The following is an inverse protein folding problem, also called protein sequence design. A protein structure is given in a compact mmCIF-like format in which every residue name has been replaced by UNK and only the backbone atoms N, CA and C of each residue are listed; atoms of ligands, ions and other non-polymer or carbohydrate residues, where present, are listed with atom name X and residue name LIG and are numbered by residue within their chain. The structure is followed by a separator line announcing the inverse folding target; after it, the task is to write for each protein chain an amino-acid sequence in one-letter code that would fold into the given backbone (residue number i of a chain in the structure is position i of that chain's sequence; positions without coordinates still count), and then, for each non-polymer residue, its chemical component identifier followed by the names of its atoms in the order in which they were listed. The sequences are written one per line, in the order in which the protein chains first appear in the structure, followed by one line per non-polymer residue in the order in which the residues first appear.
data_IF_636395706013
#
_entry.id   IF_636395706013
#
_cell.length_a   1.000
_cell.length_b   1.000
_cell.length_c   1.000
_cell.angle_alpha   90.00
_cell.angle_beta   90.00
_cell.angle_gamma   90.00
#
_symmetry.space_group_name_H-M   'P 1'
#
loop_
_entity.id
_entity.type
_entity.pdbx_description
1 polymer ?
#
# COMPACT_ATOMS: atom_id res chain seq x y z
N UNK A 1 6.65 -13.47 -10.91
CA UNK A 1 7.22 -12.60 -12.26
C UNK A 1 9.03 -12.28 -11.59
N UNK A 2 9.90 -12.61 -11.88
CA UNK A 2 11.08 -12.92 -11.90
C UNK A 2 12.07 -11.61 -12.65
N UNK A 3 13.21 -10.93 -12.36
CA UNK A 3 13.64 -9.89 -12.62
C UNK A 3 14.31 -10.55 -14.29
N UNK A 4 14.32 -9.37 -15.34
CA UNK A 4 14.85 -9.47 -16.64
C UNK A 4 16.02 -8.63 -16.59
N UNK A 5 16.58 -9.42 -17.51
CA UNK A 5 18.11 -8.37 -17.89
C UNK A 5 18.28 -6.95 -17.56
N UNK A 6 16.97 -6.42 -18.25
CA UNK A 6 16.55 -4.92 -18.03
C UNK A 6 16.86 -4.32 -16.44
N UNK A 7 15.97 -5.36 -15.63
CA UNK A 7 15.65 -4.55 -14.35
C UNK A 7 17.02 -4.89 -13.79
N UNK A 8 17.60 -5.92 -13.74
CA UNK A 8 19.03 -6.27 -13.38
C UNK A 8 19.88 -4.86 -13.81
N UNK A 9 20.15 -4.55 -15.03
CA UNK A 9 20.70 -3.25 -15.22
C UNK A 9 19.88 -1.89 -14.59
N UNK A 10 18.92 -1.93 -14.95
CA UNK A 10 18.65 -0.66 -13.78
C UNK A 10 18.81 -0.67 -12.35
N UNK A 11 18.98 -1.83 -11.77
CA UNK A 11 19.80 -2.03 -10.31
C UNK A 11 20.72 -0.78 -10.20
N UNK A 12 22.08 -1.21 -11.45
CA UNK A 12 23.13 -1.17 -11.09
C UNK A 12 23.00 0.93 -11.48
N UNK A 13 21.85 1.13 -12.44
CA UNK A 13 22.29 2.43 -12.57
C UNK A 13 21.65 3.54 -11.81
N UNK A 14 22.50 4.36 -11.35
CA UNK A 14 22.17 5.41 -10.33
C UNK A 14 21.31 6.47 -11.36
N UNK A 15 19.87 6.24 -10.32
CA UNK A 15 18.66 7.37 -10.96
C UNK A 15 18.14 6.93 -12.24
N UNK A 16 18.48 5.46 -13.13
CA UNK A 16 17.86 5.16 -14.03
C UNK A 16 16.69 4.05 -13.65
N UNK A 17 15.31 3.97 -13.03
CA UNK A 17 14.06 3.21 -13.22
C UNK A 17 13.59 2.73 -14.35
N UNK A 18 13.58 1.36 -14.63
CA UNK A 18 13.12 0.29 -15.92
C UNK A 18 11.48 1.24 -15.63
N UNK A 19 11.10 1.79 -14.80
CA UNK A 19 9.66 1.63 -14.37
C UNK A 19 8.70 2.65 -15.49
N UNK A 20 10.17 3.69 -16.44
CA UNK A 20 9.57 4.49 -17.53
C UNK A 20 8.63 3.45 -18.51
N UNK A 21 6.74 3.43 -17.75
CA UNK A 21 6.31 2.81 -18.80
C UNK A 21 5.45 4.05 -18.98
N UNK A 22 4.88 4.19 -20.61
CA UNK A 22 3.41 4.71 -20.55
C UNK A 22 2.47 4.16 -20.25
N UNK A 23 1.25 5.35 -19.50
CA UNK A 23 -0.44 4.75 -19.08
C UNK A 23 -0.70 5.03 -17.81
N UNK A 24 0.26 4.68 -16.28
CA UNK A 24 -0.51 4.46 -15.49
C UNK A 24 0.34 5.36 -14.26
N UNK A 25 -0.14 5.88 -13.15
CA UNK A 25 1.13 6.30 -11.97
C UNK A 25 1.96 4.87 -11.42
N UNK A 26 2.86 5.17 -11.17
CA UNK A 26 4.32 4.42 -10.75
C UNK A 26 5.03 4.94 -9.83
N UNK A 27 4.80 3.55 -9.24
CA UNK A 27 5.78 3.64 -7.96
C UNK A 27 6.95 2.84 -7.99
N UNK A 28 7.71 4.28 -7.75
CA UNK A 28 9.68 4.02 -7.45
C UNK A 28 10.18 4.19 -8.69
N UNK A 29 10.00 5.67 -9.76
CA UNK A 29 10.28 6.65 -10.63
C UNK A 29 11.82 7.22 -9.96
N UNK A 30 12.18 7.17 -8.70
CA UNK A 30 13.47 7.35 -8.73
C UNK A 30 14.10 6.32 -8.92
N UNK A 31 13.88 5.08 -8.68
CA UNK A 31 15.08 4.11 -8.81
C UNK A 31 15.65 4.02 -6.96
N UNK A 32 15.14 4.46 -6.26
CA UNK A 32 15.82 4.76 -4.83
C UNK A 32 15.50 3.49 -3.83
N UNK A 33 14.24 2.72 -4.30
CA UNK A 33 13.40 1.91 -3.74
C UNK A 33 14.63 0.20 -2.77
N UNK A 34 15.05 -0.45 -3.72
CA UNK A 34 16.26 -0.95 -3.42
C UNK A 34 17.31 -0.49 -2.54
N UNK A 35 17.89 0.74 -3.20
CA UNK A 35 19.02 0.93 -2.08
C UNK A 35 19.35 1.22 -0.73
N UNK A 36 17.57 1.18 -0.22
CA UNK A 36 17.43 1.13 1.26
C UNK A 36 17.72 0.10 2.01
N UNK A 37 18.03 -1.13 0.60
CA UNK A 37 18.50 -2.35 1.79
C UNK A 37 19.67 -2.40 2.18
N UNK A 38 20.84 -1.26 1.66
CA UNK A 38 21.93 -1.17 2.34
C UNK A 38 22.16 -0.43 3.70
N UNK A 39 20.56 0.14 4.31
CA UNK A 39 20.70 0.37 5.57
C UNK A 39 20.99 -0.85 6.23
N UNK A 40 20.51 -1.75 6.10
CA UNK A 40 20.36 -3.32 7.13
C UNK A 40 21.40 -4.50 6.51
N UNK A 41 22.14 -4.24 5.28
CA UNK A 41 23.48 -4.88 4.57
C UNK A 41 24.28 -4.38 3.78
N UNK A 42 25.99 -4.76 3.96
CA UNK A 42 26.59 -4.49 2.83
C UNK A 42 26.59 -4.94 1.29
N UNK A 43 26.01 -6.02 1.23
CA UNK A 43 26.32 -6.72 0.32
C UNK A 43 25.20 -7.74 -0.10
N UNK A 44 24.06 -6.94 -0.59
CA UNK A 44 22.48 -8.03 -0.59
C UNK A 44 22.44 -8.70 -2.19
N UNK A 45 22.38 -9.98 -2.23
CA UNK A 45 22.33 -10.85 -3.53
C UNK A 45 20.81 -11.13 -3.89
N UNK A 46 20.56 -11.03 -5.00
CA UNK A 46 19.31 -11.74 -6.10
C UNK A 46 19.46 -12.58 -7.11
N UNK A 47 19.10 -13.28 -6.47
CA UNK A 47 18.54 -15.01 -7.20
C UNK A 47 17.11 -15.07 -8.06
N UNK A 48 16.92 -14.83 -9.08
CA UNK A 48 15.66 -14.41 -10.10
C UNK A 48 16.24 -14.82 -11.22
N UNK A 49 15.14 -15.46 -12.46
CA UNK A 49 15.43 -16.03 -13.41
C UNK A 49 16.37 -16.78 -13.89
N UNK A 50 17.49 -17.34 -13.28
CA UNK A 50 18.86 -17.53 -13.42
C UNK A 50 19.73 -16.22 -13.23
N UNK A 51 19.86 -15.21 -12.68
CA UNK A 51 20.44 -14.44 -12.26
C UNK A 51 20.62 -14.24 -10.46
N UNK A 52 21.97 -14.58 -10.62
CA UNK A 52 22.54 -14.82 -9.42
C UNK A 52 23.75 -13.42 -8.82
N UNK A 53 23.35 -12.56 -8.62
CA UNK A 53 24.06 -11.30 -8.17
C UNK A 53 24.40 -10.72 -6.89
N UNK A 54 25.64 -10.31 -6.59
CA UNK A 54 25.76 -9.69 -4.94
C UNK A 54 26.50 -8.76 -5.75
N UNK A 55 25.79 -7.52 -4.92
CA UNK A 55 25.85 -5.63 -5.04
C UNK A 55 26.77 -5.63 -4.08
N UNK A 56 28.36 -5.82 -3.75
CA UNK A 56 29.17 -5.07 -2.50
C UNK A 56 29.15 -3.74 -2.88
N UNK A 57 29.48 -3.40 -1.38
CA UNK A 57 29.59 -1.72 -1.40
C UNK A 57 31.31 -1.76 -0.93
N UNK A 58 31.92 -2.45 -0.36
CA UNK A 58 33.18 -2.36 -0.45
C UNK A 58 34.31 -2.78 -1.58
N UNK A 59 33.52 -3.58 -2.54
CA UNK A 59 34.26 -4.10 -3.79
C UNK A 59 34.25 -3.12 -5.13
N UNK A 60 33.52 -1.91 -4.77
CA UNK A 60 33.26 -0.91 -5.45
C UNK A 60 34.03 0.29 -5.33
N UNK A 61 33.89 1.07 -6.90
CA UNK A 61 34.59 2.49 -7.05
C UNK A 61 33.70 2.87 -6.09
N UNK A 62 33.87 4.37 -5.90
CA UNK A 62 33.08 5.50 -5.09
C UNK A 62 31.96 5.87 -6.41
N UNK A 63 30.79 5.70 -5.85
CA UNK A 63 29.80 5.88 -6.62
C UNK A 63 29.04 5.07 -7.54
N UNK A 64 29.51 3.79 -7.72
CA UNK A 64 29.35 2.60 -8.50
C UNK A 64 28.86 0.87 -7.55
N UNK A 65 27.85 0.48 -7.75
CA UNK A 65 28.01 -1.13 -7.42
C UNK A 65 28.04 -1.77 -8.44
N UNK A 66 28.69 -2.48 -8.69
CA UNK A 66 28.73 -3.46 -10.01
C UNK A 66 28.61 -4.71 -9.45
N UNK A 67 27.63 -5.20 -9.94
CA UNK A 67 27.41 -6.73 -9.24
C UNK A 67 28.21 -7.36 -9.66
N UNK A 68 28.66 -8.60 -8.92
CA UNK A 68 29.46 -10.25 -9.30
C UNK A 68 28.58 -11.20 -8.95
N UNK A 69 28.95 -11.83 -10.14
CA UNK A 69 28.13 -13.28 -9.87
C UNK A 69 28.67 -14.07 -8.83
N UNK A 70 27.31 -14.74 -8.31
CA UNK A 70 27.55 -15.68 -7.19
C UNK A 70 27.18 -16.94 -7.74
N UNK A 71 27.47 -18.48 -6.85
CA UNK A 71 26.22 -19.34 -6.58
C UNK A 71 25.31 -19.69 -6.43
N UNK A 72 24.32 -20.26 -7.31
CA UNK A 72 22.84 -20.53 -7.41
C UNK A 72 22.51 -20.56 -5.84
N UNK A 73 21.47 -19.82 -5.22
CA UNK A 73 20.92 -19.96 -4.06
C UNK A 73 19.34 -20.93 -4.09
N UNK A 74 19.33 -21.90 -3.51
CA UNK A 74 18.70 -22.77 -2.94
C UNK A 74 17.52 -22.33 -2.61
N UNK A 75 16.03 -21.42 -3.59
CA UNK A 75 15.12 -21.03 -3.35
C UNK A 75 13.38 -21.73 -2.87
N UNK A 76 13.94 -23.01 -3.39
CA UNK A 76 13.26 -23.85 -2.93
C UNK A 76 13.17 -24.21 -1.52
N UNK A 77 14.15 -24.33 -1.02
CA UNK A 77 14.63 -24.23 0.48
C UNK A 77 14.00 -22.83 1.57
N UNK A 78 14.12 -21.92 0.92
CA UNK A 78 13.42 -21.10 1.44
C UNK A 78 11.93 -20.98 1.56
N UNK A 79 11.30 -21.33 0.36
CA UNK A 79 10.44 -21.39 0.19
C UNK A 79 9.43 -22.39 0.70
N UNK A 80 10.03 -23.63 1.47
CA UNK A 80 9.76 -24.54 1.99
C UNK A 80 9.87 -24.19 3.95
N UNK A 81 10.57 -22.91 4.10
CA UNK A 81 10.77 -22.76 5.20
C UNK A 81 9.85 -21.59 5.77
N UNK A 82 9.37 -21.02 4.91
CA UNK A 82 8.19 -19.76 4.79
C UNK A 82 6.55 -20.66 4.38
N UNK A 83 6.55 -22.10 4.31
CA UNK A 83 5.70 -22.79 4.14
C UNK A 83 4.94 -23.69 5.29
N UNK A 84 3.74 -23.54 5.48
CA UNK A 84 3.19 -24.65 6.59
C UNK A 84 2.69 -25.93 5.91
N UNK A 85 2.97 -26.69 6.42
CA UNK A 85 2.20 -28.18 5.76
C UNK A 85 1.22 -28.30 5.62
N UNK A 86 0.02 -27.14 5.59
CA UNK A 86 -1.41 -26.96 5.56
C UNK A 86 -1.85 -26.03 4.32
N UNK A 87 -0.66 -25.66 3.66
CA UNK A 87 -0.70 -25.18 2.57
C UNK A 87 -0.36 -25.94 0.87
N UNK A 88 -1.76 -26.85 0.89
CA UNK A 88 -1.46 -27.25 -0.41
C UNK A 88 -1.26 -27.15 -1.59
N UNK A 89 -2.03 -25.86 -1.46
CA UNK A 89 -2.83 -24.63 -2.65
C UNK A 89 -0.98 -23.75 -2.83
N UNK A 90 -0.45 -23.90 -2.49
CA UNK A 90 0.54 -22.65 -2.81
C UNK A 90 1.87 -23.44 -3.54
N UNK A 91 1.74 -24.01 -4.63
CA UNK A 91 2.81 -24.94 -5.18
C UNK A 91 3.81 -24.05 -6.04
N UNK A 92 3.42 -22.81 -5.92
CA UNK A 92 4.09 -21.62 -6.66
C UNK A 92 5.79 -21.61 -6.56
N UNK A 93 6.30 -22.06 -6.88
CA UNK A 93 8.14 -21.73 -7.21
C UNK A 93 8.12 -20.09 -7.11
N UNK A 94 9.02 -19.39 -6.34
CA UNK A 94 9.35 -18.06 -6.02
C UNK A 94 10.02 -17.76 -7.20
N UNK A 95 10.11 -16.97 -7.54
CA UNK A 95 10.69 -16.67 -9.03
C UNK A 95 11.72 -15.60 -9.16
N UNK A 96 12.03 -14.87 -7.31
CA UNK A 96 13.29 -14.07 -6.50
C UNK A 96 13.28 -14.41 -5.48
N UNK A 97 14.06 -14.54 -4.91
CA UNK A 97 14.83 -14.36 -3.83
C UNK A 97 16.14 -13.25 -3.55
N UNK A 98 15.78 -12.47 -2.77
CA UNK A 98 16.76 -11.41 -2.30
C UNK A 98 17.04 -11.60 -0.58
N UNK A 99 18.70 -12.10 -0.54
CA UNK A 99 19.52 -12.36 0.63
C UNK A 99 20.06 -11.12 0.86
N UNK A 100 19.76 -10.99 2.21
CA UNK A 100 20.63 -9.52 3.07
C UNK A 100 20.98 -9.99 4.02
N UNK A 101 22.63 -10.46 4.02
CA UNK A 101 23.38 -10.77 4.98
C UNK A 101 23.49 -9.28 5.89
N UNK A 102 22.91 -9.49 7.46
CA UNK A 102 23.05 -8.19 7.62
C UNK A 102 24.53 -7.90 8.21
N UNK A 103 24.77 -6.44 8.58
CA UNK A 103 25.84 -5.67 8.73
C UNK A 103 26.36 -6.71 10.18
N UNK A 104 27.61 -6.57 10.70
CA UNK A 104 28.34 -6.96 11.52
C UNK A 104 27.71 -6.33 12.75
N UNK A 105 27.80 -5.25 12.64
CA UNK A 105 27.29 -4.28 13.93
C UNK A 105 25.71 -4.44 14.09
N UNK A 106 24.81 -5.18 13.61
CA UNK A 106 23.30 -5.05 13.13
C UNK A 106 23.20 -6.45 13.72
N UNK A 107 23.55 -7.47 13.37
CA UNK A 107 24.20 -8.92 14.29
C UNK A 107 23.65 -8.66 16.14
N UNK A 108 24.33 -7.86 16.87
CA UNK A 108 23.86 -7.35 17.87
C UNK A 108 22.28 -7.14 18.51
N UNK A 109 22.13 -8.16 19.33
CA UNK A 109 20.63 -8.47 19.79
C UNK A 109 19.64 -7.39 19.72
N UNK A 110 19.69 -6.00 20.55
CA UNK A 110 19.05 -4.93 20.42
C UNK A 110 18.84 -4.31 18.96
N UNK A 111 19.84 -4.40 17.49
CA UNK A 111 18.85 -4.32 16.30
C UNK A 111 18.27 -5.01 16.08
N UNK A 112 18.37 -6.62 16.04
CA UNK A 112 17.60 -7.46 15.51
C UNK A 112 16.28 -7.43 16.21
N UNK A 113 15.86 -6.99 17.79
CA UNK A 113 14.71 -6.47 17.92
C UNK A 113 14.15 -5.75 17.40
N UNK A 114 14.91 -4.68 16.92
CA UNK A 114 14.39 -3.32 15.93
C UNK A 114 13.36 -3.53 14.79
N UNK A 115 14.17 -4.80 14.16
CA UNK A 115 13.89 -5.48 13.01
C UNK A 115 12.90 -6.26 13.09
N UNK A 116 12.65 -6.97 14.35
CA UNK A 116 11.36 -7.81 14.48
C UNK A 116 10.18 -7.05 14.89
N UNK A 117 10.55 -5.79 15.82
CA UNK A 117 9.08 -4.98 15.98
C UNK A 117 8.79 -4.06 14.91
N UNK A 118 9.79 -3.88 13.73
CA UNK A 118 9.43 -3.18 12.78
C UNK A 118 8.26 -4.15 11.62
N UNK A 119 8.69 -5.51 11.46
CA UNK A 119 7.90 -6.60 11.24
C UNK A 119 6.46 -6.47 11.80
N UNK A 120 6.32 -6.81 13.52
CA UNK A 120 4.97 -6.63 14.15
C UNK A 120 4.43 -5.70 13.64
N UNK A 121 5.04 -4.30 13.52
CA UNK A 121 4.31 -2.79 13.11
C UNK A 121 3.56 -2.88 11.94
N UNK A 122 3.90 -4.12 11.21
CA UNK A 122 3.29 -3.96 9.66
C UNK A 122 1.70 -4.08 9.75
N UNK A 123 0.89 -3.06 9.73
CA UNK A 123 -0.13 -3.02 9.38
C UNK A 123 -0.96 -3.19 8.38
N UNK A 124 -2.04 -4.58 8.54
CA UNK A 124 -3.08 -4.80 7.68
C UNK A 124 -3.41 -3.92 6.02
N UNK A 125 -3.70 -2.60 6.55
CA UNK A 125 -3.77 -1.67 5.27
C UNK A 125 -2.85 -1.83 4.50
N UNK A 126 -1.54 -2.35 4.16
CA UNK A 126 -0.32 -2.28 3.92
C UNK A 126 -0.71 -2.84 2.46
N UNK A 127 -2.24 -3.95 2.20
CA UNK A 127 -2.59 -4.70 1.12
C UNK A 127 -3.34 -4.09 0.63
N UNK A 128 -3.99 -3.18 1.24
CA UNK A 128 -5.63 -2.33 0.72
C UNK A 128 -5.32 -2.33 -0.81
N UNK A 129 -4.22 -1.58 -1.03
CA UNK A 129 -4.30 -0.87 -2.28
C UNK A 129 -3.26 -1.75 -3.40
N UNK A 130 -2.40 -2.39 -2.67
CA UNK A 130 -1.50 -3.61 -3.80
C UNK A 130 -2.86 -4.42 -4.51
N UNK A 131 -2.42 -4.07 -5.88
CA UNK A 131 -3.30 -4.93 -6.74
C UNK A 131 -2.66 -6.29 -7.21
N UNK A 132 -1.26 -6.34 -7.07
CA UNK A 132 -0.80 -7.62 -7.44
C UNK A 132 -0.39 -8.36 -6.20
N UNK A 133 -0.14 -7.94 -4.57
CA UNK A 133 0.26 -8.51 -4.02
C UNK A 133 -0.66 -8.79 -3.21
N UNK A 134 -1.26 -10.27 -2.89
CA UNK A 134 -2.45 -10.66 -1.90
C UNK A 134 -1.97 -11.28 -0.83
N UNK A 135 -1.07 -11.72 -0.09
CA UNK A 135 -0.19 -12.38 0.78
C UNK A 135 1.27 -12.01 1.39
N UNK A 136 1.09 -11.71 2.25
CA UNK A 136 2.47 -11.74 2.80
C UNK A 136 2.84 -12.37 4.09
N UNK A 137 3.65 -13.57 4.07
CA UNK A 137 4.14 -14.07 5.24
C UNK A 137 5.52 -14.13 5.29
N UNK A 138 5.76 -13.58 6.71
CA UNK A 138 6.74 -13.21 7.49
C UNK A 138 6.64 -14.52 9.00
N UNK A 139 7.77 -15.41 8.48
CA UNK A 139 8.42 -16.60 9.47
C UNK A 139 9.79 -16.15 9.80
N UNK A 140 9.45 -15.92 11.58
CA UNK A 140 10.76 -15.93 12.29
C UNK A 140 11.60 -16.99 12.78
N UNK A 141 12.73 -17.13 12.49
CA UNK A 141 13.13 -18.48 12.98
C UNK A 141 13.53 -18.67 14.17
N UNK A 142 13.98 -17.33 14.76
CA UNK A 142 14.45 -17.39 16.21
C UNK A 142 13.18 -17.69 17.39
N UNK A 143 12.12 -17.37 17.09
CA UNK A 143 10.97 -17.77 17.88
C UNK A 143 10.68 -18.86 17.48
N UNK A 144 10.17 -19.08 16.25
CA UNK A 144 9.73 -20.08 15.26
C UNK A 144 8.22 -19.98 15.16
N UNK A 145 7.65 -18.32 15.03
CA UNK A 145 6.52 -17.60 14.72
C UNK A 145 5.94 -17.31 13.14
N UNK A 146 5.19 -17.27 13.19
CA UNK A 146 4.79 -16.75 11.77
C UNK A 146 3.79 -16.22 11.76
N UNK A 147 3.71 -15.31 10.93
CA UNK A 147 2.67 -14.01 10.81
C UNK A 147 2.61 -14.10 9.26
N UNK A 148 0.78 -14.36 8.70
CA UNK A 148 0.39 -14.21 7.55
C UNK A 148 -0.79 -13.52 7.85
N UNK A 149 -0.68 -12.63 6.49
CA UNK A 149 -1.37 -11.59 6.27
C UNK A 149 -1.89 -11.68 4.72
N UNK A 150 -3.14 -11.43 5.12
CA UNK A 150 -3.90 -12.51 3.67
C UNK A 150 -5.09 -11.17 3.14
N UNK A 151 -4.96 -10.87 1.83
CA UNK A 151 -6.03 -10.26 1.36
C UNK A 151 -6.92 -11.20 0.45
N UNK A 152 -8.45 -10.46 0.94
CA UNK A 152 -9.70 -11.02 0.38
C UNK A 152 -10.64 -9.93 -0.11
N UNK A 153 -10.99 -10.24 -1.48
CA UNK A 153 -11.99 -9.29 -1.96
C UNK A 153 -13.18 -9.51 -2.09
N UNK A 154 -14.14 -9.58 -1.45
CA UNK A 154 -15.32 -10.39 -1.31
C UNK A 154 -16.90 -10.00 -2.30
N UNK A 155 -16.26 -8.51 -2.87
CA UNK A 155 -17.95 -8.17 -3.49
C UNK A 155 -18.04 -6.54 -3.23
N UNK A 156 -18.80 -6.34 -3.93
CA UNK A 156 -19.97 -4.76 -3.13
C UNK A 156 -18.38 -4.04 -2.63
N UNK A 157 -17.34 -3.95 -3.18
CA UNK A 157 -16.39 -2.83 -2.52
C UNK A 157 -15.78 -3.12 -1.27
N UNK A 158 -16.35 -4.54 -0.62
CA UNK A 158 -15.82 -4.71 0.69
C UNK A 158 -14.48 -6.01 0.16
N UNK A 159 -13.23 -5.43 1.19
CA UNK A 159 -12.16 -5.83 1.21
C UNK A 159 -11.73 -6.32 2.48
N UNK A 160 -11.31 -7.39 2.90
CA UNK A 160 -10.73 -7.98 4.37
C UNK A 160 -9.48 -8.32 4.12
N UNK A 161 -8.41 -8.12 5.03
CA UNK A 161 -7.38 -8.44 5.32
C UNK A 161 -7.39 -8.90 6.50
N UNK A 162 -6.82 -10.62 6.64
CA UNK A 162 -6.73 -11.20 7.55
C UNK A 162 -4.93 -11.16 8.20
N UNK A 163 -4.71 -10.87 9.46
CA UNK A 163 -3.76 -11.16 9.98
C UNK A 163 -3.87 -11.99 11.55
N UNK A 164 -3.30 -13.37 11.05
CA UNK A 164 -3.60 -14.35 11.83
C UNK A 164 -5.20 -14.68 12.19
N UNK A 165 -5.50 -14.71 13.39
CA UNK A 165 -7.10 -14.97 14.05
C UNK A 165 -7.35 -13.51 13.49
N UNK A 166 -7.46 -12.22 13.55
CA UNK A 166 -7.43 -11.18 13.35
C UNK A 166 -8.06 -10.41 11.46
N UNK A 167 -9.27 -10.39 11.79
CA UNK A 167 -9.95 -9.44 10.54
C UNK A 167 -9.86 -8.26 10.76
N UNK A 168 -9.39 -7.53 9.50
CA UNK A 168 -9.86 -5.93 9.43
C UNK A 168 -10.96 -5.72 8.11
N UNK A 169 -12.02 -5.11 7.91
CA UNK A 169 -12.44 -5.17 7.11
C UNK A 169 -12.71 -3.49 6.76
N UNK A 170 -12.62 -3.36 5.11
CA UNK A 170 -12.63 -1.58 4.64
C UNK A 170 -14.25 -1.83 3.44
N UNK A 171 -14.58 -1.21 3.44
CA UNK A 171 -15.81 -0.52 2.29
C UNK A 171 -14.55 0.12 1.23
N UNK A 172 -13.99 -0.11 0.09
CA UNK A 172 -13.08 0.51 -0.63
C UNK A 172 -13.76 0.63 -2.29
N UNK A 173 -14.19 2.27 -1.88
CA UNK A 173 -14.43 2.76 -3.50
C UNK A 173 -13.37 3.37 -3.88
N UNK A 174 -13.05 3.26 -5.56
CA UNK A 174 -12.13 3.43 -6.21
C UNK A 174 -12.85 4.36 -7.54
N UNK A 175 -12.11 5.44 -8.16
CA UNK A 175 -12.64 5.80 -9.26
C UNK A 175 -10.97 6.02 -10.19
N UNK A 176 -11.35 5.59 -11.20
CA UNK A 176 -10.27 5.76 -12.46
C UNK A 176 -10.32 7.11 -13.37
N UNK A 177 -9.63 8.03 -13.03
CA UNK A 177 -9.34 9.54 -13.49
C UNK A 177 -8.66 9.56 -15.07
N UNK A 178 -9.17 10.80 -15.92
CA UNK A 178 -8.71 11.22 -17.34
C UNK A 178 -7.56 12.24 -16.95
N UNK A 179 -6.05 11.75 -16.76
CA UNK A 179 -5.05 12.36 -16.40
C UNK A 179 -4.30 13.57 -17.27
N UNK A 180 -4.85 13.32 -18.74
CA UNK A 180 -4.16 13.42 -19.94
C UNK A 180 -3.89 15.14 -19.76
N UNK A 181 -5.15 15.80 -19.65
CA UNK A 181 -5.17 17.18 -18.90
C UNK A 181 -4.20 17.93 -18.52
N UNK A 182 -3.85 17.24 -17.28
CA UNK A 182 -2.87 17.50 -16.30
C UNK A 182 -1.04 17.06 -16.67
N UNK A 183 -1.28 15.92 -17.42
CA UNK A 183 -0.21 15.60 -17.23
C UNK A 183 -0.17 14.42 -18.54
N UNK A 184 0.47 15.17 -19.59
CA UNK A 184 0.50 14.47 -21.25
C UNK A 184 1.59 13.35 -20.76
N UNK A 185 1.87 13.03 -20.14
CA UNK A 185 2.96 11.30 -19.95
C UNK A 185 2.09 10.13 -19.01
N UNK A 186 0.64 10.30 -18.43
CA UNK A 186 -0.16 9.95 -17.52
C UNK A 186 -1.59 10.22 -18.55
N UNK A 187 -1.40 8.86 -18.91
CA UNK A 187 -2.96 9.06 -19.67
C UNK A 187 -4.62 8.60 -18.65
N UNK A 188 -4.17 8.03 -17.34
CA UNK A 188 -5.23 7.59 -16.34
C UNK A 188 -4.48 7.25 -15.17
N UNK A 189 -5.05 7.98 -14.08
CA UNK A 189 -4.86 7.81 -13.03
C UNK A 189 -6.07 7.21 -12.09
N UNK A 190 -5.81 6.24 -10.67
CA UNK A 190 -6.65 5.81 -9.99
C UNK A 190 -6.47 6.71 -8.57
N UNK A 191 -7.94 6.89 -8.12
CA UNK A 191 -7.87 7.50 -6.59
C UNK A 191 -9.00 6.47 -6.11
N UNK A 192 -8.68 6.25 -4.56
CA UNK A 192 -9.64 5.40 -3.39
C UNK A 192 -9.73 6.09 -2.58
N UNK A 193 -10.99 5.77 -2.21
CA UNK A 193 -10.93 5.94 -0.68
C UNK A 193 -11.31 4.32 0.25
N UNK A 194 -10.64 4.55 1.21
CA UNK A 194 -11.76 2.74 2.13
C UNK A 194 -11.91 3.50 3.39
N UNK A 195 -12.90 3.09 3.91
CA UNK A 195 -14.06 3.24 4.99
C UNK A 195 -13.81 1.99 6.01
N UNK A 196 -12.58 2.21 7.44
CA UNK A 196 -12.51 0.87 8.23
C UNK A 196 -14.11 0.42 9.02
N UNK A 197 -14.28 -0.89 8.98
CA UNK A 197 -15.89 -1.77 9.07
C UNK A 197 -15.70 -2.32 9.89
N UNK A 198 -16.20 -2.72 10.99
CA UNK A 198 -16.70 -3.91 12.32
C UNK A 198 -17.52 -4.37 11.77
N UNK A 199 -17.58 -5.82 11.56
CA UNK A 199 -18.35 -6.22 11.33
C UNK A 199 -19.38 -7.16 12.79
N UNK A 200 -20.12 -6.69 12.82
CA UNK A 200 -21.07 -7.57 14.18
C UNK A 200 -22.38 -8.02 13.85
N UNK A 201 -22.80 -9.72 13.82
CA UNK A 201 -24.25 -9.64 13.68
C UNK A 201 -24.69 -9.76 12.13
N UNK A 202 -23.37 -9.84 11.31
CA UNK A 202 -23.49 -9.52 9.86
C UNK A 202 -24.18 -8.46 9.34
N UNK A 203 -23.92 -7.40 10.60
CA UNK A 203 -24.18 -5.89 10.04
C UNK A 203 -22.44 -4.90 10.35
N UNK A 204 -22.28 -4.18 9.17
CA UNK A 204 -21.31 -3.41 9.32
C UNK A 204 -21.83 -2.23 10.23
N UNK A 205 -20.46 -2.00 10.63
CA UNK A 205 -20.33 -0.93 11.81
C UNK A 205 -18.93 0.47 11.72
N UNK A 206 -19.18 1.54 11.67
CA UNK A 206 -18.09 2.50 11.22
C UNK A 206 -17.32 2.26 12.45
N UNK A 207 -15.85 2.02 12.04
CA UNK A 207 -14.83 2.37 13.17
C UNK A 207 -14.05 3.74 12.84
N UNK A 208 -14.17 4.80 13.68
CA UNK A 208 -14.00 6.02 13.50
C UNK A 208 -12.43 6.45 14.02
N UNK A 209 -11.33 5.85 13.89
CA UNK A 209 -10.18 6.20 14.09
C UNK A 209 -9.30 6.72 13.34
N UNK A 210 -8.21 7.38 13.37
CA UNK A 210 -7.36 8.42 12.48
C UNK A 210 -6.93 7.35 11.72
N UNK A 211 -7.03 7.25 10.49
CA UNK A 211 -6.48 6.43 9.70
C UNK A 211 -5.39 7.36 8.18
N UNK A 212 -4.42 6.63 8.26
CA UNK A 212 -3.10 7.47 7.33
C UNK A 212 -3.26 7.69 5.81
N UNK A 213 -3.13 8.81 5.22
CA UNK A 213 -3.29 8.29 3.55
C UNK A 213 -1.90 7.98 3.22
N UNK A 214 -2.29 7.25 1.94
CA UNK A 214 -1.70 6.66 1.47
C UNK A 214 -1.45 7.25 -0.18
N UNK A 215 0.12 6.83 -0.80
CA UNK A 215 0.48 7.19 -1.80
C UNK A 215 1.20 5.23 -1.81
N UNK A 216 0.71 4.62 -2.47
CA UNK A 216 0.49 2.79 -2.34
C UNK A 216 1.13 2.40 -1.23
N UNK A 217 1.71 3.26 -0.35
CA UNK A 217 2.43 2.93 0.91
C UNK A 217 1.79 4.06 1.53
N UNK A 218 1.63 3.33 3.40
CA UNK A 218 1.34 4.29 4.08
C UNK A 218 1.84 5.57 4.25
N UNK A 219 1.31 7.03 4.53
CA UNK A 219 1.99 8.10 5.73
C UNK A 219 1.60 8.39 6.89
N UNK A 220 1.59 9.47 6.71
CA UNK A 220 1.27 10.08 8.48
C UNK A 220 0.20 10.56 8.12
N UNK A 221 -0.95 10.37 9.56
CA UNK A 221 -1.87 11.09 9.15
C UNK A 221 -2.71 12.41 9.34
N UNK A 222 -3.71 12.69 9.01
CA UNK A 222 -3.96 14.38 8.50
C UNK A 222 -5.27 14.39 9.45
N UNK A 223 -5.64 13.81 9.88
CA UNK A 223 -6.66 13.95 11.07
C UNK A 223 -7.88 13.28 9.99
N UNK A 224 -7.89 12.18 9.39
CA UNK A 224 -9.19 11.71 8.44
C UNK A 224 -9.45 10.24 9.24
N UNK A 225 -10.74 9.98 9.38
CA UNK A 225 -11.37 8.73 9.86
C UNK A 225 -11.56 7.73 8.41
N UNK A 226 -10.91 7.80 7.68
CA UNK A 226 -11.00 6.99 6.16
C UNK A 226 -9.65 7.21 5.68
N UNK A 227 -8.87 5.97 4.91
CA UNK A 227 -8.17 6.06 3.87
C UNK A 227 -8.29 7.19 2.84
N UNK A 228 -7.30 8.15 2.40
CA UNK A 228 -7.11 8.39 1.12
C UNK A 228 -5.89 7.16 0.72
N UNK A 229 -6.26 7.24 -0.85
CA UNK A 229 -5.00 6.51 -1.44
C UNK A 229 -5.34 7.24 -3.19
N UNK A 230 -3.86 8.05 -3.25
CA UNK A 230 -3.72 8.36 -4.89
C UNK A 230 -2.37 7.95 -5.20
N UNK A 231 -2.26 8.60 -6.54
CA UNK A 231 -0.74 8.99 -7.20
C UNK A 231 -0.05 10.20 -6.75
N UNK A 232 -0.01 10.50 -5.16
CA UNK A 232 0.30 11.77 -4.82
C UNK A 232 1.99 11.73 -5.05
N UNK A 233 2.31 13.07 -5.52
CA UNK A 233 3.94 13.74 -5.65
C UNK A 233 4.34 13.87 -4.39
N UNK A 234 5.21 12.82 -4.05
CA UNK A 234 5.82 13.38 -2.67
C UNK A 234 7.25 14.20 -2.87
N UNK A 235 7.65 14.41 -2.00
CA UNK A 235 9.28 14.76 -1.28
C UNK A 235 10.22 13.50 -1.36
N UNK A 236 11.50 13.72 -1.33
CA UNK A 236 12.67 12.60 -1.32
C UNK A 236 12.15 11.98 -0.36
N UNK A 237 11.77 13.02 0.92
CA UNK A 237 11.44 12.41 2.51
C UNK A 237 10.75 11.45 2.87
N UNK A 238 9.52 11.70 1.39
CA UNK A 238 8.33 11.18 2.01
C UNK A 238 7.02 11.68 3.25
N UNK A 239 7.71 12.84 4.01
CA UNK A 239 6.83 13.14 5.38
C UNK A 239 5.78 14.05 4.41
N UNK A 240 5.38 14.68 3.79
CA UNK A 240 4.52 15.37 3.86
C UNK A 240 3.98 15.04 1.95
N UNK A 241 2.78 15.51 1.45
CA UNK A 241 2.48 15.24 0.21
C UNK A 241 2.81 16.64 0.07
N UNK A 242 3.29 17.10 -1.60
CA UNK A 242 3.49 18.62 -2.06
C UNK A 242 2.66 19.13 -2.47
N UNK A 243 2.47 20.19 -1.76
CA UNK A 243 0.85 20.78 -1.71
C UNK A 243 1.33 21.98 -3.20
N UNK A 244 2.03 22.31 -3.82
CA UNK A 244 2.71 22.91 -4.67
C UNK A 244 2.26 22.31 -5.94
N UNK A 245 2.60 21.26 -5.76
CA UNK A 245 2.26 20.47 -7.04
C UNK A 245 1.01 20.41 -7.47
N UNK A 246 0.30 20.91 -9.07
CA UNK A 246 -0.79 21.21 -9.57
C UNK A 246 -1.46 19.57 -9.68
N UNK A 247 -1.03 18.83 -9.36
CA UNK A 247 -1.68 16.96 -9.90
C UNK A 247 -1.62 16.65 -8.79
N UNK A 248 -1.12 17.01 -7.45
CA UNK A 248 -1.78 16.67 -6.27
C UNK A 248 -2.86 17.50 -5.91
N UNK A 249 -3.07 18.85 -5.97
CA UNK A 249 -4.04 19.51 -6.01
C UNK A 249 -5.51 19.46 -6.89
N UNK A 250 -4.66 18.79 -8.40
CA UNK A 250 -5.86 18.37 -8.65
C UNK A 250 -6.44 16.95 -8.31
N UNK A 251 -5.90 16.28 -7.38
CA UNK A 251 -6.16 14.99 -7.37
C UNK A 251 -6.80 15.04 -5.90
N UNK A 252 -6.80 16.35 -5.07
CA UNK A 252 -7.18 16.83 -3.97
C UNK A 252 -8.87 17.02 -4.32
N UNK A 253 -8.96 17.95 -5.71
CA UNK A 253 -10.71 18.41 -5.92
C UNK A 253 -11.44 17.45 -6.62
N UNK A 254 -10.64 15.77 -6.42
CA UNK A 254 -11.57 14.86 -7.37
C UNK A 254 -12.13 13.74 -5.90
N UNK A 255 -11.36 13.83 -5.04
CA UNK A 255 -11.87 13.02 -3.89
C UNK A 255 -13.13 13.36 -2.96
N UNK A 256 -13.94 15.07 -3.12
CA UNK A 256 -15.20 14.89 -2.82
C UNK A 256 -16.27 14.41 -3.74
N UNK A 257 -16.43 13.80 -5.12
CA UNK A 257 -17.09 13.02 -5.75
C UNK A 257 -16.88 11.65 -5.74
N UNK A 258 -15.96 11.19 -5.70
CA UNK A 258 -15.64 10.42 -5.02
C UNK A 258 -16.58 9.75 -3.94
N UNK A 259 -16.31 10.54 -2.84
CA UNK A 259 -16.74 10.23 -1.60
C UNK A 259 -17.94 9.98 -1.66
N UNK A 260 -18.84 10.90 -2.40
CA UNK A 260 -20.23 11.05 -2.86
C UNK A 260 -20.58 9.70 -3.56
N UNK A 261 -19.46 9.22 -4.17
CA UNK A 261 -20.61 8.14 -5.36
C UNK A 261 -20.06 6.85 -3.99
N UNK A 262 -19.22 7.31 -3.22
CA UNK A 262 -18.49 5.49 -2.24
C UNK A 262 -20.40 5.99 -1.64
N UNK A 263 -20.57 7.00 -0.96
CA UNK A 263 -22.01 6.71 -0.28
C UNK A 263 -23.01 6.19 -0.66
N UNK A 264 -23.40 6.18 -2.15
CA UNK A 264 -24.72 5.65 -3.02
C UNK A 264 -24.05 4.05 -2.41
N UNK A 265 -22.97 4.22 -3.27
CA UNK A 265 -22.60 2.23 -3.02
C UNK A 265 -22.42 1.59 -1.70
N UNK A 266 -22.10 2.42 -0.92
CA UNK A 266 -22.54 2.13 0.60
C UNK A 266 -23.68 1.55 1.31
N UNK A 267 -24.40 2.56 0.67
CA UNK A 267 -26.12 2.86 1.14
C UNK A 267 -26.49 1.28 0.04
N UNK A 268 -26.05 1.27 -1.03
CA UNK A 268 -26.37 -0.08 -1.62
C UNK A 268 -25.77 -1.50 -1.13
N UNK A 269 -25.28 -1.90 -0.52
CA UNK A 269 -24.86 -2.62 0.43
C UNK A 269 -26.47 -4.29 1.03
N UNK A 270 -25.95 -5.01 0.64
CA UNK A 270 -27.06 -6.07 0.79
C UNK A 270 -27.86 -6.22 2.55
N UNK A 271 -26.53 -5.74 3.91
CA UNK A 271 -27.21 -5.71 4.52
C UNK A 271 -27.76 -4.50 5.40
N UNK A 272 -27.70 -3.35 4.55
CA UNK A 272 -28.34 -2.53 4.63
C UNK A 272 -30.29 -1.94 4.12
N UNK A 273 -30.44 -2.83 2.76
CA UNK A 273 -31.51 -3.02 2.16
C UNK A 273 -32.68 -2.80 2.97
N UNK A 274 -32.93 -3.43 4.50
CA UNK A 274 -34.17 -3.19 5.43
C UNK A 274 -34.05 -2.25 5.92
N UNK A 275 -32.60 -1.49 5.99
CA UNK A 275 -32.77 -0.19 6.87
C UNK A 275 -32.03 1.03 6.23
N UNK A 276 -31.97 1.94 5.21
CA UNK A 276 -31.52 2.58 4.21
C UNK A 276 -30.95 3.82 5.40
N UNK A 277 -32.00 4.17 6.49
CA UNK A 277 -31.10 5.31 7.55
C UNK A 277 -30.10 4.93 8.29
N UNK A 278 -30.02 3.91 8.85
CA UNK A 278 -28.43 2.96 9.17
C UNK A 278 -27.41 3.62 8.47
N UNK A 279 -27.87 3.11 7.26
CA UNK A 279 -26.45 2.90 5.98
C UNK A 279 -26.28 4.54 6.68
N UNK A 280 -26.88 5.34 5.70
CA UNK A 280 -26.56 7.25 6.02
C UNK A 280 -26.34 7.30 7.18
N UNK A 281 -26.66 7.15 8.03
CA UNK A 281 -25.82 7.88 9.12
C UNK A 281 -24.73 7.10 9.79
N UNK A 282 -24.41 5.94 9.31
CA UNK A 282 -23.26 4.84 9.36
C UNK A 282 -22.34 5.41 8.30
N UNK A 283 -22.74 5.90 7.30
CA UNK A 283 -21.75 6.83 6.31
C UNK A 283 -21.47 7.82 6.60
N UNK A 284 -22.49 9.02 7.11
CA UNK A 284 -22.16 9.90 7.40
C UNK A 284 -21.32 10.21 8.59
N UNK A 285 -21.02 9.17 9.61
CA UNK A 285 -20.11 9.54 10.28
C UNK A 285 -18.62 9.58 10.43
N UNK A 286 -18.71 9.34 9.07
CA UNK A 286 -17.31 9.39 8.51
C UNK A 286 -16.68 10.99 8.14
N UNK A 287 -17.79 11.75 7.58
CA UNK A 287 -17.90 13.09 7.43
C UNK A 287 -16.70 13.75 8.09
N UNK A 288 -15.69 14.67 8.05
CA UNK A 288 -14.59 15.12 8.40
C UNK A 288 -15.16 16.47 8.96
N UNK A 289 -14.64 17.03 10.14
CA UNK A 289 -15.58 17.92 10.92
C UNK A 289 -14.30 19.10 10.22
N UNK A 290 -14.47 20.49 10.27
CA UNK A 290 -13.60 21.69 9.83
C UNK A 290 -12.56 22.01 10.15
N UNK A 291 -11.78 21.52 11.54
CA UNK A 291 -10.91 21.84 12.47
C UNK A 291 -10.23 20.08 12.47
N UNK A 292 -11.10 19.14 12.22
CA UNK A 292 -10.10 17.96 12.44
C UNK A 292 -8.93 17.75 11.65
N UNK A 293 -9.22 17.73 9.90
CA UNK A 293 -8.50 17.59 9.60
C UNK A 293 -7.34 18.76 8.93
N UNK A 294 -5.66 18.60 8.86
CA UNK A 294 -4.83 19.20 8.83
C UNK A 294 -3.68 19.11 7.73
N UNK A 295 -2.65 20.19 7.69
CA UNK A 295 -2.03 20.02 6.20
C UNK A 295 -2.40 20.15 5.04
N UNK A 296 -1.67 19.50 3.95
CA UNK A 296 -2.30 19.61 2.60
C UNK A 296 -4.15 19.09 2.54
N UNK A 297 -4.57 18.37 3.12
CA UNK A 297 -6.09 17.61 2.90
C UNK A 297 -7.13 18.95 3.99
N UNK A 298 -6.56 19.68 4.95
CA UNK A 298 -7.32 20.41 5.22
C UNK A 298 -8.17 21.48 4.65
N UNK A 299 -8.45 21.72 3.38
CA UNK A 299 -9.82 21.85 2.60
C UNK A 299 -10.25 20.86 2.28
N UNK A 300 -10.15 19.42 2.32
CA UNK A 300 -11.00 18.23 2.14
C UNK A 300 -12.52 18.38 3.00
N UNK A 301 -12.56 18.91 4.16
CA UNK A 301 -13.96 18.58 4.52
C UNK A 301 -15.10 19.81 4.13
N UNK A 302 -14.61 20.96 3.75
CA UNK A 302 -15.50 21.80 3.05
C UNK A 302 -15.86 21.54 1.61
N UNK A 303 -15.31 20.86 1.05
CA UNK A 303 -15.11 20.50 -0.22
C UNK A 303 -16.50 18.88 -0.40
N UNK A 304 -16.03 18.54 0.87
CA UNK A 304 -17.25 16.92 1.01
C UNK A 304 -18.23 17.23 0.93
N UNK A 305 -18.42 18.46 2.52
CA UNK A 305 -19.55 19.38 2.91
C UNK A 305 -20.44 19.83 1.56
N UNK A 306 -19.70 20.81 0.75
CA UNK A 306 -20.38 21.62 -0.05
C UNK A 306 -20.61 20.34 -1.24
N UNK A 307 -20.04 18.94 -1.92
CA UNK A 307 -20.66 18.25 -2.98
C UNK A 307 -21.72 17.22 -2.13
N UNK A 308 -21.71 17.15 -0.55
CA UNK A 308 -23.18 16.80 0.09
C UNK A 308 -24.31 17.28 -0.13
N UNK A 309 -24.21 18.51 -0.26
CA UNK A 309 -25.23 19.32 0.39
C UNK A 309 -25.75 19.73 -0.71
N UNK A 310 -25.37 19.66 -2.28
CA UNK A 310 -25.66 19.95 -3.86
C UNK A 310 -26.07 18.43 -4.28
N UNK A 311 -25.63 17.26 -3.66
CA UNK A 311 -26.03 15.77 -3.81
C UNK A 311 -27.51 15.96 -3.25
N UNK A 312 -28.39 15.60 -3.72
CA UNK A 312 -30.07 14.99 -3.68
C UNK A 312 -29.81 14.44 -2.37
N UNK A 313 -29.73 15.24 -1.09
CA UNK A 313 -30.30 14.82 0.06
C UNK A 313 -31.40 14.11 -0.06
N UNK A 314 -31.45 12.77 -0.03
CA UNK A 314 -32.63 11.94 1.50
C UNK A 314 -33.55 12.44 1.70
N UNK A 315 -34.66 13.34 1.19
CA UNK A 315 -36.21 13.22 1.71
C UNK A 315 -36.98 12.55 0.33
N UNK A 316 -35.80 11.15 0.30
CA UNK A 316 -37.29 10.40 -0.33
C UNK A 316 -38.48 10.74 1.17
N UNK A 317 -39.71 11.38 0.56
CA UNK A 317 -41.07 11.56 0.90
C UNK A 317 -41.31 10.49 2.02
N UNK A 318 -41.58 9.90 2.98
CA UNK A 318 -42.42 8.73 3.29
C UNK A 318 -42.22 8.85 4.98
#
# INVERSE_FOLDING_TARGET
QGFSAQNIRALCDVGNSTKKGFGAGYIGKKGIGFKSVFRVTDSPEIHSNGFHVKFDINAGQIGFVLPTIVPPCDIDLFGKLASVDSDQLDTNCWNTCIVLPFRSKLSERSAMNSIISMFSDLHPSLLLFLHRLQCIKFRNMLDNSLIIMRKEIVGDGITKVSLGEEKMTWFVASQKLQADVIRPDVQTTEISIAFTLQEFNGAYIPHLDQQPVFAFLPLRTYGLKFILQGDFVLPSSREEVDGDSPWNQWLLSQFPDLFVSAERSFCALSCFKENPGKAVAAFLSFVPLVREVHGFFSSLPRMIISKLRMSHCLLLEG
#
